data_IF_240415356820
#
_entry.id   IF_240415356820
#
_cell.length_a   1.000
_cell.length_b   1.000
_cell.length_c   1.000
_cell.angle_alpha   90.00
_cell.angle_beta   90.00
_cell.angle_gamma   90.00
#
_symmetry.space_group_name_H-M   'P 1'
#
loop_
_entity.id
_entity.type
_entity.pdbx_description
1 polymer ?
2 polymer ?
3 polymer ?
4 water ?
#
loop_
_entity_poly.entity_id
_entity_poly.type
_entity_poly.pdbx_seq_one_letter_code
_entity_poly.pdbx_strand_id
2 'polydeoxyribonucleotide' '(DA)(DT)(DG)(DT)(DG)(DG)(DT)(DC)(DC)(DC)(DC)(DA)(DC)(DT)' ?
3 'polydeoxyribonucleotide' '(DT)(DA)(DG)(DT)(DG)(DG)(DG)(DG)(DA)(DC)(DC)(DA)(DC)(DA)' ?
#
# COMPACT_ATOMS: atom_id res chain seq x y z
N UNK A 50 -0.01 18.19 19.56
CA UNK A 50 0.33 16.78 19.77
C UNK A 50 -0.70 15.88 19.08
N UNK A 51 -0.22 14.76 18.56
CA UNK A 51 -1.06 13.84 17.80
C UNK A 51 -1.74 12.85 18.72
N UNK A 52 -2.98 12.45 18.37
CA UNK A 52 -3.73 11.49 19.19
C UNK A 52 -4.04 10.19 18.46
N UNK A 53 -3.30 9.84 17.42
CA UNK A 53 -3.52 8.57 16.74
C UNK A 53 -2.97 7.42 17.57
N UNK A 54 -3.76 6.35 17.67
CA UNK A 54 -3.32 5.17 18.40
C UNK A 54 -2.25 4.41 17.62
N UNK A 55 -1.33 3.82 18.36
CA UNK A 55 -0.39 2.82 17.85
C UNK A 55 -0.95 1.42 18.14
N UNK A 56 -0.35 0.39 17.54
CA UNK A 56 -0.82 -0.96 17.80
C UNK A 56 0.31 -1.81 18.40
N UNK A 57 -0.09 -2.79 19.22
CA UNK A 57 0.88 -3.74 19.80
C UNK A 57 1.42 -4.66 18.71
N UNK A 58 2.74 -4.79 18.62
CA UNK A 58 3.35 -5.77 17.71
C UNK A 58 4.46 -6.52 18.43
N UNK A 59 4.96 -7.58 17.76
CA UNK A 59 6.07 -8.38 18.29
C UNK A 59 7.34 -7.56 18.49
N UNK A 60 7.45 -6.40 17.86
CA UNK A 60 8.62 -5.53 17.99
C UNK A 60 8.33 -4.27 18.78
N UNK A 61 7.17 -4.19 19.43
CA UNK A 61 6.82 -3.03 20.22
C UNK A 61 5.68 -2.25 19.58
N UNK A 62 5.37 -1.09 20.14
CA UNK A 62 4.33 -0.24 19.54
C UNK A 62 4.73 0.22 18.15
N UNK A 63 3.75 0.30 17.27
CA UNK A 63 4.01 0.69 15.88
C UNK A 63 2.96 1.68 15.42
N UNK A 64 3.40 2.72 14.72
CA UNK A 64 2.47 3.62 14.05
C UNK A 64 1.67 2.86 13.00
N UNK A 65 0.44 3.32 12.74
CA UNK A 65 -0.46 2.60 11.85
C UNK A 65 -0.27 2.96 10.38
N UNK A 66 0.68 3.82 10.06
CA UNK A 66 0.91 4.21 8.66
C UNK A 66 2.01 3.35 8.03
N UNK A 67 1.91 3.17 6.72
CA UNK A 67 2.91 2.45 5.95
C UNK A 67 3.21 3.27 4.70
N UNK A 68 4.48 3.43 4.36
CA UNK A 68 4.85 4.06 3.09
C UNK A 68 5.14 2.94 2.08
N UNK A 69 4.43 2.95 0.96
CA UNK A 69 4.62 1.96 -0.08
C UNK A 69 5.61 2.45 -1.15
N UNK A 70 6.50 1.57 -1.59
CA UNK A 70 7.35 1.93 -2.73
C UNK A 70 6.48 2.25 -3.94
N UNK A 71 7.06 2.98 -4.90
CA UNK A 71 6.27 3.41 -6.06
C UNK A 71 5.63 2.21 -6.77
N UNK A 72 6.41 1.17 -7.06
CA UNK A 72 5.86 0.04 -7.80
C UNK A 72 4.80 -0.69 -6.97
N UNK A 73 5.05 -0.86 -5.67
CA UNK A 73 4.06 -1.48 -4.80
C UNK A 73 2.78 -0.68 -4.72
N UNK A 74 2.89 0.64 -4.62
CA UNK A 74 1.71 1.49 -4.53
C UNK A 74 0.87 1.37 -5.79
N UNK A 75 1.53 1.35 -6.95
CA UNK A 75 0.77 1.24 -8.20
C UNK A 75 -0.01 -0.07 -8.24
N UNK A 76 0.63 -1.17 -7.86
CA UNK A 76 -0.08 -2.46 -7.84
C UNK A 76 -1.13 -2.51 -6.73
N UNK A 77 -0.80 -1.96 -5.56
CA UNK A 77 -1.76 -1.97 -4.46
C UNK A 77 -3.03 -1.19 -4.80
N UNK A 78 -2.88 0.01 -5.35
CA UNK A 78 -4.05 0.82 -5.66
C UNK A 78 -4.89 0.21 -6.78
N UNK A 79 -4.25 -0.53 -7.70
CA UNK A 79 -5.00 -1.30 -8.70
C UNK A 79 -5.94 -2.29 -8.01
N UNK A 80 -5.44 -3.02 -7.02
CA UNK A 80 -6.28 -3.93 -6.24
C UNK A 80 -7.39 -3.15 -5.55
N UNK A 81 -7.04 -2.07 -4.84
CA UNK A 81 -8.04 -1.30 -4.11
C UNK A 81 -9.13 -0.79 -5.03
N UNK A 82 -8.75 -0.29 -6.22
CA UNK A 82 -9.75 0.31 -7.10
C UNK A 82 -10.56 -0.76 -7.80
N UNK A 83 -9.95 -1.89 -8.13
CA UNK A 83 -10.74 -2.96 -8.72
C UNK A 83 -11.74 -3.53 -7.72
N UNK A 84 -11.44 -3.41 -6.42
CA UNK A 84 -12.38 -3.82 -5.38
C UNK A 84 -13.48 -2.80 -5.14
N UNK A 85 -13.28 -1.54 -5.55
CA UNK A 85 -14.25 -0.50 -5.29
C UNK A 85 -14.20 0.09 -3.89
N UNK A 86 -13.10 -0.05 -3.17
CA UNK A 86 -13.00 0.47 -1.81
C UNK A 86 -12.48 1.90 -1.81
N UNK A 87 -13.07 2.74 -0.94
CA UNK A 87 -12.59 4.12 -0.81
C UNK A 87 -11.37 4.23 0.10
N UNK A 88 -11.23 3.32 1.07
CA UNK A 88 -10.16 3.39 2.08
C UNK A 88 -9.13 2.30 1.82
N UNK A 89 -7.86 2.65 1.70
CA UNK A 89 -6.82 1.62 1.48
C UNK A 89 -6.83 0.52 2.54
N UNK A 90 -7.11 0.86 3.79
CA UNK A 90 -7.10 -0.15 4.85
C UNK A 90 -8.00 -1.33 4.50
N UNK A 91 -9.16 -1.07 3.90
CA UNK A 91 -10.06 -2.16 3.54
C UNK A 91 -9.44 -3.08 2.49
N UNK A 92 -8.60 -2.53 1.62
CA UNK A 92 -7.94 -3.36 0.61
C UNK A 92 -6.88 -4.25 1.24
N UNK A 93 -6.12 -3.78 2.24
CA UNK A 93 -5.16 -4.73 2.80
C UNK A 93 -5.88 -5.76 3.69
N UNK A 94 -7.02 -5.39 4.29
CA UNK A 94 -7.87 -6.42 4.93
C UNK A 94 -8.17 -7.55 3.95
N UNK A 95 -8.55 -7.17 2.73
CA UNK A 95 -8.93 -8.16 1.72
C UNK A 95 -7.71 -8.97 1.29
N UNK A 96 -6.55 -8.32 1.12
CA UNK A 96 -5.34 -9.05 0.77
C UNK A 96 -4.96 -10.05 1.85
N UNK A 97 -5.06 -9.65 3.12
CA UNK A 97 -4.75 -10.59 4.21
C UNK A 97 -5.71 -11.77 4.19
N UNK A 98 -6.99 -11.51 3.96
CA UNK A 98 -7.96 -12.61 3.91
C UNK A 98 -7.62 -13.58 2.78
N UNK A 99 -7.30 -13.05 1.60
CA UNK A 99 -7.05 -13.91 0.45
C UNK A 99 -5.68 -14.58 0.49
N UNK A 100 -4.74 -14.09 1.31
CA UNK A 100 -3.43 -14.70 1.46
C UNK A 100 -3.33 -15.62 2.68
N UNK A 101 -4.47 -15.94 3.31
CA UNK A 101 -4.47 -16.67 4.58
C UNK A 101 -3.73 -18.01 4.47
N UNK A 102 -3.93 -18.75 3.38
CA UNK A 102 -3.28 -20.05 3.27
C UNK A 102 -1.75 -19.92 3.34
N UNK A 103 -1.22 -18.92 2.63
CA UNK A 103 0.22 -18.68 2.66
C UNK A 103 0.67 -18.18 4.04
N UNK A 104 -0.14 -17.31 4.66
CA UNK A 104 0.22 -16.75 5.96
C UNK A 104 0.34 -17.84 7.01
N UNK A 105 -0.57 -18.81 6.97
CA UNK A 105 -0.56 -19.91 7.94
C UNK A 105 0.66 -20.82 7.78
N UNK A 106 1.28 -20.85 6.62
CA UNK A 106 2.48 -21.64 6.43
C UNK A 106 3.73 -20.95 6.93
N UNK A 107 3.61 -19.69 7.35
CA UNK A 107 4.73 -18.97 7.92
C UNK A 107 4.99 -19.50 9.33
N UNK B 23 -2.52 7.46 -20.13
CA UNK B 23 -2.01 7.27 -21.49
C UNK B 23 -1.26 8.50 -22.03
N UNK B 24 -1.93 9.65 -22.22
CA UNK B 24 -1.22 10.85 -22.65
C UNK B 24 -1.42 12.02 -21.69
N UNK B 25 -0.37 12.85 -21.62
CA UNK B 25 -0.34 14.03 -20.78
C UNK B 25 0.97 14.23 -20.05
N UNK B 26 1.47 15.47 -20.03
CA UNK B 26 2.66 15.79 -19.25
C UNK B 26 2.35 15.85 -17.75
N UNK B 27 1.16 16.32 -17.40
CA UNK B 27 0.72 16.39 -16.00
C UNK B 27 -0.80 16.40 -16.00
N UNK B 28 -1.38 16.30 -14.79
CA UNK B 28 -2.83 16.31 -14.69
C UNK B 28 -3.41 17.67 -15.06
N UNK B 29 -2.60 18.73 -15.02
CA UNK B 29 -3.05 20.06 -15.36
C UNK B 29 -2.31 21.16 -14.60
N UNK B 32 0.34 20.79 -11.50
CA UNK B 32 0.50 19.35 -11.32
C UNK B 32 1.92 18.87 -11.57
N UNK B 33 2.29 17.79 -10.89
CA UNK B 33 3.64 17.27 -11.02
C UNK B 33 3.89 16.60 -12.36
N UNK B 34 5.18 16.52 -12.71
CA UNK B 34 5.58 15.91 -13.98
C UNK B 34 5.32 14.40 -13.94
N UNK B 35 4.67 13.88 -14.97
CA UNK B 35 4.26 12.49 -14.99
C UNK B 35 5.35 11.68 -15.68
N UNK B 36 5.83 10.64 -15.02
CA UNK B 36 6.99 9.87 -15.46
C UNK B 36 6.60 8.41 -15.61
N UNK B 37 6.85 7.85 -16.79
CA UNK B 37 6.46 6.47 -17.01
C UNK B 37 7.42 5.51 -16.29
N UNK B 38 6.84 4.51 -15.62
CA UNK B 38 7.61 3.46 -14.95
C UNK B 38 7.06 2.11 -15.37
N UNK B 39 7.70 1.03 -14.91
CA UNK B 39 7.21 -0.30 -15.26
C UNK B 39 5.82 -0.50 -14.65
N UNK B 40 4.84 -0.78 -15.50
CA UNK B 40 3.49 -1.07 -15.05
C UNK B 40 2.63 0.13 -14.72
N UNK B 41 3.12 1.35 -14.90
CA UNK B 41 2.32 2.51 -14.52
C UNK B 41 3.03 3.84 -14.68
N UNK B 42 2.65 4.82 -13.88
CA UNK B 42 3.26 6.14 -13.94
C UNK B 42 3.41 6.70 -12.54
N UNK B 43 4.51 7.41 -12.31
CA UNK B 43 4.70 8.14 -11.07
C UNK B 43 4.56 9.63 -11.37
N UNK B 44 4.45 10.42 -10.29
CA UNK B 44 4.34 11.88 -10.41
C UNK B 44 5.41 12.50 -9.53
N UNK B 45 6.31 13.27 -10.14
CA UNK B 45 7.38 13.91 -9.38
C UNK B 45 6.80 14.97 -8.43
N UNK B 46 7.50 15.20 -7.33
CA UNK B 46 7.05 16.17 -6.36
C UNK B 46 6.92 17.55 -7.00
N UNK B 47 5.97 18.29 -6.54
CA UNK B 47 5.78 19.55 -7.09
C UNK B 47 6.54 20.67 -6.40
N UNK B 48 7.36 20.35 -5.43
CA UNK B 48 8.14 21.31 -4.68
C UNK B 48 9.38 20.69 -4.10
N UNK B 49 10.08 21.40 -3.22
CA UNK B 49 11.30 20.91 -2.61
C UNK B 49 11.27 20.71 -1.12
N UNK B 50 10.25 21.15 -0.42
CA UNK B 50 10.19 20.89 1.00
C UNK B 50 9.89 19.41 1.26
N UNK B 51 9.17 18.81 0.35
CA UNK B 51 8.93 17.37 0.42
C UNK B 51 9.03 16.84 -0.99
N UNK B 52 10.02 15.97 -1.23
CA UNK B 52 10.35 15.54 -2.58
C UNK B 52 9.90 14.11 -2.88
N UNK B 53 8.93 13.59 -2.13
CA UNK B 53 8.42 12.25 -2.41
C UNK B 53 7.63 12.24 -3.71
N UNK B 54 7.88 11.24 -4.54
CA UNK B 54 7.02 11.04 -5.70
C UNK B 54 5.67 10.47 -5.27
N UNK B 55 4.63 10.84 -6.03
CA UNK B 55 3.31 10.23 -5.91
C UNK B 55 3.13 9.24 -7.08
N UNK B 56 1.99 8.55 -7.12
CA UNK B 56 1.70 7.63 -8.22
C UNK B 56 0.37 8.00 -8.88
N UNK B 57 0.25 7.71 -10.17
CA UNK B 57 -1.02 7.86 -10.86
C UNK B 57 -1.80 6.56 -10.79
N UNK B 58 -3.10 6.67 -10.55
CA UNK B 58 -3.95 5.49 -10.39
C UNK B 58 -5.25 5.74 -11.13
N UNK B 59 -6.09 4.69 -11.17
CA UNK B 59 -7.39 4.80 -11.83
C UNK B 59 -8.23 5.93 -11.28
N UNK B 60 -7.96 6.38 -10.05
CA UNK B 60 -8.68 7.49 -9.45
C UNK B 60 -7.85 8.76 -9.41
N UNK B 61 -6.72 8.79 -10.11
CA UNK B 61 -5.92 10.00 -10.19
C UNK B 61 -4.68 9.91 -9.32
N UNK B 62 -4.04 11.06 -9.08
CA UNK B 62 -2.83 11.05 -8.27
C UNK B 62 -3.13 10.54 -6.86
N UNK B 63 -2.21 9.76 -6.31
CA UNK B 63 -2.37 9.28 -4.94
C UNK B 63 -1.02 9.30 -4.23
N UNK B 64 -1.09 9.55 -2.92
CA UNK B 64 0.08 9.46 -2.05
C UNK B 64 0.50 8.01 -1.89
N UNK B 65 1.80 7.78 -1.71
CA UNK B 65 2.28 6.42 -1.47
C UNK B 65 2.17 6.02 -0.01
N UNK B 66 1.64 6.87 0.84
CA UNK B 66 1.54 6.55 2.25
C UNK B 66 0.08 6.34 2.62
N UNK B 67 -0.20 5.26 3.36
CA UNK B 67 -1.57 4.94 3.75
C UNK B 67 -1.62 4.69 5.25
N UNK B 68 -2.77 4.96 5.85
CA UNK B 68 -3.02 4.70 7.27
C UNK B 68 -3.91 3.49 7.37
N UNK B 69 -3.44 2.46 8.08
CA UNK B 69 -4.21 1.25 8.31
C UNK B 69 -5.01 1.39 9.60
N UNK B 70 -6.25 0.91 9.59
CA UNK B 70 -6.98 0.89 10.85
C UNK B 70 -6.24 -0.01 11.85
N UNK B 71 -6.53 0.21 13.14
CA UNK B 71 -5.85 -0.55 14.19
C UNK B 71 -5.98 -2.06 13.96
N UNK B 72 -7.19 -2.53 13.69
CA UNK B 72 -7.42 -3.96 13.46
C UNK B 72 -6.57 -4.48 12.31
N UNK B 73 -6.58 -3.73 11.20
CA UNK B 73 -5.80 -4.07 10.02
C UNK B 73 -4.29 -4.01 10.30
N UNK B 74 -3.85 -2.95 10.97
CA UNK B 74 -2.43 -2.79 11.24
C UNK B 74 -1.88 -3.98 12.04
N UNK B 75 -2.63 -4.43 13.04
CA UNK B 75 -2.14 -5.52 13.89
C UNK B 75 -1.90 -6.78 13.08
N UNK B 76 -2.88 -7.15 12.27
CA UNK B 76 -2.74 -8.32 11.39
C UNK B 76 -1.61 -8.15 10.39
N UNK B 77 -1.51 -6.95 9.81
CA UNK B 77 -0.50 -6.72 8.77
C UNK B 77 0.91 -6.81 9.32
N UNK B 78 1.17 -6.17 10.46
CA UNK B 78 2.49 -6.26 11.06
C UNK B 78 2.82 -7.66 11.58
N UNK B 79 1.81 -8.42 12.01
CA UNK B 79 2.05 -9.82 12.31
C UNK B 79 2.60 -10.55 11.09
N UNK B 80 2.00 -10.31 9.91
CA UNK B 80 2.52 -10.91 8.68
C UNK B 80 3.93 -10.40 8.40
N UNK B 81 4.15 -9.09 8.52
CA UNK B 81 5.49 -8.55 8.25
C UNK B 81 6.53 -9.17 9.17
N UNK B 82 6.20 -9.28 10.46
CA UNK B 82 7.16 -9.80 11.43
C UNK B 82 7.41 -11.29 11.21
N UNK B 83 6.38 -12.04 10.83
CA UNK B 83 6.60 -13.46 10.57
C UNK B 83 7.42 -13.68 9.29
N UNK B 84 7.26 -12.80 8.30
CA UNK B 84 8.12 -12.84 7.13
C UNK B 84 9.57 -12.49 7.46
N UNK B 85 9.80 -11.72 8.51
CA UNK B 85 11.13 -11.23 8.80
C UNK B 85 11.54 -10.01 8.00
N UNK B 86 10.58 -9.31 7.39
CA UNK B 86 10.91 -8.17 6.53
C UNK B 86 11.10 -6.89 7.35
N UNK B 87 12.13 -6.13 7.02
CA UNK B 87 12.37 -4.87 7.73
C UNK B 87 11.35 -3.80 7.34
N UNK B 88 11.05 -3.67 6.02
CA UNK B 88 10.21 -2.62 5.43
C UNK B 88 8.79 -3.11 5.16
N UNK B 89 7.77 -2.43 5.66
CA UNK B 89 6.38 -2.90 5.43
C UNK B 89 6.00 -3.02 3.96
N UNK B 90 6.58 -2.17 3.08
CA UNK B 90 6.19 -2.23 1.67
C UNK B 90 6.49 -3.59 1.08
N UNK B 91 7.56 -4.24 1.53
CA UNK B 91 7.92 -5.56 1.01
C UNK B 91 6.88 -6.61 1.42
N UNK B 92 6.32 -6.47 2.62
CA UNK B 92 5.23 -7.36 3.03
C UNK B 92 3.97 -7.14 2.19
N UNK B 93 3.69 -5.90 1.78
CA UNK B 93 2.57 -5.66 0.88
C UNK B 93 2.82 -6.34 -0.47
N UNK B 94 4.08 -6.29 -0.95
CA UNK B 94 4.44 -6.99 -2.18
C UNK B 94 4.12 -8.47 -2.06
N UNK B 95 4.53 -9.07 -0.94
CA UNK B 95 4.29 -10.48 -0.70
C UNK B 95 2.80 -10.80 -0.72
N UNK B 96 2.01 -9.99 -0.01
CA UNK B 96 0.56 -10.20 0.04
C UNK B 96 -0.04 -10.16 -1.35
N UNK B 97 0.36 -9.19 -2.17
CA UNK B 97 -0.18 -9.08 -3.52
C UNK B 97 0.16 -10.31 -4.34
N UNK B 98 1.41 -10.80 -4.23
CA UNK B 98 1.78 -12.05 -4.90
C UNK B 98 0.90 -13.21 -4.46
N UNK B 99 0.75 -13.38 -3.15
CA UNK B 99 0.00 -14.52 -2.61
C UNK B 99 -1.49 -14.40 -2.88
N UNK B 100 -1.97 -13.21 -3.21
CA UNK B 100 -3.37 -13.00 -3.56
C UNK B 100 -3.62 -13.02 -5.06
N UNK B 101 -2.57 -13.26 -5.85
CA UNK B 101 -2.66 -13.10 -7.31
C UNK B 101 -3.88 -13.81 -7.88
N UNK B 102 -4.18 -15.00 -7.36
CA UNK B 102 -5.33 -15.77 -7.83
C UNK B 102 -6.62 -15.01 -7.65
N UNK B 103 -6.84 -14.44 -6.46
CA UNK B 103 -8.09 -13.73 -6.20
C UNK B 103 -8.15 -12.42 -6.95
N UNK B 104 -7.00 -11.72 -7.08
CA UNK B 104 -6.95 -10.45 -7.81
C UNK B 104 -7.36 -10.66 -9.26
N UNK B 105 -6.82 -11.71 -9.91
CA UNK B 105 -7.06 -11.94 -11.33
C UNK B 105 -8.54 -12.17 -11.63
N UNK B 106 -9.36 -12.50 -10.63
CA UNK B 106 -10.79 -12.64 -10.80
C UNK B 106 -11.56 -11.39 -10.39
N UNK B 107 -10.85 -10.27 -10.16
CA UNK B 107 -11.33 -8.91 -9.82
C UNK B 107 -11.26 -8.57 -8.32
#
# INVERSE_FOLDING_TARGET
MGSSHHHHHHSSGLVPRGSHMGLKGYSVGEGGGEIVEVQGGHIIRATGRKDRHSKVFTSKGPRDRRVRLSAHTAIQFYDVQDRLGYDRPSKAVDWLIKKAKTAIDKL
MGSSHHHHHHSSGLVPRGSHMGLKGYSVGEGGGEIVEVQGGHIIRATGRKDRHSKVFTSKGPRDRRVRLSAHTAIQFYDVQDRLGYDRPSKAVDWLIKKAKTAIDKL
#
